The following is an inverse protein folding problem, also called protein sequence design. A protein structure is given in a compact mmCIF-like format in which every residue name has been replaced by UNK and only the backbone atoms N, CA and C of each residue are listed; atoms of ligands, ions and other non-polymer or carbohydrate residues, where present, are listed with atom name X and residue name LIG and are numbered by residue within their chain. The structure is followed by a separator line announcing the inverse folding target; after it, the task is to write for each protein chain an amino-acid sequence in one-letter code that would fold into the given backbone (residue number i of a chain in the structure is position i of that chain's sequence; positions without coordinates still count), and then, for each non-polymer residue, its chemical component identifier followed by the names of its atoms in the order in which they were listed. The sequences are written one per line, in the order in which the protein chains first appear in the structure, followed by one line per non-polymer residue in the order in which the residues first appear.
data_IF_926977980824
#
_entry.id   IF_926977980824
#
_cell.length_a   1.000
_cell.length_b   1.000
_cell.length_c   1.000
_cell.angle_alpha   90.00
_cell.angle_beta   90.00
_cell.angle_gamma   90.00
#
_symmetry.space_group_name_H-M   'P 1'
#
loop_
_entity.id
_entity.type
_entity.pdbx_description
1 polymer ?
#
# COMPACT_ATOMS: atom_id res chain seq x y z
N UNK A 1 10.08 -8.92 -30.40
CA UNK A 1 10.76 -8.92 -28.74
C UNK A 1 9.92 -10.10 -28.36
N UNK A 2 8.57 -10.03 -27.50
CA UNK A 2 7.98 -11.29 -27.51
C UNK A 2 7.91 -12.47 -27.61
N UNK A 3 7.99 -12.58 -28.71
CA UNK A 3 8.14 -13.97 -30.34
C UNK A 3 9.35 -14.55 -30.10
N UNK A 4 9.93 -13.13 -29.91
CA UNK A 4 11.87 -13.42 -30.26
C UNK A 4 12.51 -13.97 -28.72
N UNK A 5 12.03 -13.53 -27.69
CA UNK A 5 12.38 -13.81 -26.50
C UNK A 5 11.37 -14.37 -25.45
N UNK A 6 10.90 -15.61 -25.33
CA UNK A 6 10.22 -16.42 -24.63
C UNK A 6 10.55 -16.14 -23.26
N UNK A 7 12.03 -16.64 -23.50
CA UNK A 7 12.31 -16.78 -22.07
C UNK A 7 12.55 -18.19 -21.63
N UNK A 8 12.32 -18.07 -20.22
CA UNK A 8 12.43 -19.61 -19.93
C UNK A 8 10.68 -20.15 -19.14
N UNK A 9 10.34 -21.11 -20.29
CA UNK A 9 8.27 -21.47 -19.96
C UNK A 9 8.92 -22.21 -18.76
N UNK A 10 9.50 -22.83 -18.19
CA UNK A 10 9.65 -24.00 -17.36
C UNK A 10 10.42 -23.62 -15.92
N UNK A 11 9.89 -22.89 -14.75
CA UNK A 11 9.81 -22.57 -13.38
C UNK A 11 11.49 -23.77 -12.85
N UNK A 12 12.37 -24.70 -13.30
CA UNK A 12 12.89 -25.33 -13.00
C UNK A 12 14.48 -24.73 -11.67
N UNK A 13 14.47 -24.00 -11.30
CA UNK A 13 15.40 -23.20 -10.41
C UNK A 13 16.72 -22.93 -11.17
N UNK A 14 16.67 -23.30 -12.32
CA UNK A 14 18.66 -23.46 -13.16
C UNK A 14 18.90 -22.32 -13.22
N UNK A 15 19.73 -21.75 -13.64
CA UNK A 15 20.55 -20.62 -13.96
C UNK A 15 20.47 -20.49 -15.58
N UNK A 16 19.69 -19.44 -15.51
CA UNK A 16 19.16 -19.05 -17.19
C UNK A 16 19.51 -17.87 -17.87
N UNK A 17 20.21 -17.71 -18.57
CA UNK A 17 20.53 -16.18 -19.16
C UNK A 17 20.00 -15.87 -20.53
N UNK A 18 19.51 -14.98 -21.00
CA UNK A 18 18.84 -15.06 -21.88
C UNK A 18 19.93 -14.75 -23.36
N UNK A 19 20.29 -15.52 -24.37
CA UNK A 19 21.03 -15.29 -25.35
C UNK A 19 20.62 -14.17 -26.53
N UNK A 20 21.67 -13.48 -26.94
CA UNK A 20 21.03 -12.72 -27.57
C UNK A 20 21.02 -13.05 -29.42
N UNK A 21 19.61 -12.70 -30.18
CA UNK A 21 19.14 -13.13 -31.46
C UNK A 21 20.29 -12.20 -32.41
N UNK A 22 20.23 -13.01 -33.24
CA UNK A 22 21.34 -12.28 -34.44
C UNK A 22 20.11 -11.27 -34.94
N UNK A 23 18.71 -11.00 -35.11
CA UNK A 23 18.56 -10.03 -35.54
C UNK A 23 18.07 -8.65 -34.87
N UNK A 24 17.90 -8.99 -33.22
CA UNK A 24 17.95 -7.77 -32.41
C UNK A 24 17.91 -8.43 -30.93
N UNK A 25 18.90 -7.57 -30.75
CA UNK A 25 19.56 -7.61 -28.85
C UNK A 25 18.28 -7.90 -27.85
N UNK A 26 18.70 -8.77 -27.18
CA UNK A 26 17.61 -9.05 -25.95
C UNK A 26 17.74 -7.98 -25.24
N UNK A 27 17.07 -7.71 -24.15
CA UNK A 27 16.87 -6.48 -23.54
C UNK A 27 17.56 -6.56 -22.18
N UNK A 28 18.35 -5.39 -21.81
CA UNK A 28 19.18 -5.45 -20.69
C UNK A 28 18.89 -4.59 -19.76
N UNK A 29 18.50 -5.46 -18.37
CA UNK A 29 17.91 -4.93 -17.03
C UNK A 29 19.50 -4.99 -15.85
N UNK A 30 19.50 -3.61 -15.10
CA UNK A 30 20.30 -3.54 -13.94
C UNK A 30 19.83 -4.22 -12.64
N UNK A 31 19.28 -5.30 -12.02
CA UNK A 31 18.82 -5.25 -10.80
C UNK A 31 19.21 -4.18 -9.96
N UNK A 32 18.44 -3.04 -9.55
CA UNK A 32 19.02 -2.37 -8.56
C UNK A 32 18.37 -2.44 -7.06
N UNK A 33 19.27 -2.90 -6.41
CA UNK A 33 18.59 -3.83 -5.10
C UNK A 33 18.53 -2.12 -3.96
N UNK A 34 19.64 -1.57 -3.91
CA UNK A 34 20.07 -0.06 -3.05
C UNK A 34 20.45 -0.85 -2.27
N UNK A 35 20.42 -0.45 -0.80
CA UNK A 35 21.04 -1.17 0.59
C UNK A 35 20.06 -2.48 0.90
N UNK A 36 19.36 -2.95 0.44
CA UNK A 36 18.47 -4.05 0.81
C UNK A 36 19.37 -5.42 0.23
N UNK A 37 19.52 -6.13 1.50
CA UNK A 37 19.85 -8.16 1.18
C UNK A 37 19.14 -8.42 0.04
N UNK A 38 19.93 -8.85 -0.85
CA UNK A 38 18.91 -9.66 -1.63
C UNK A 38 18.71 -10.97 -1.22
N UNK A 39 18.65 -11.72 -0.34
CA UNK A 39 17.97 -12.88 0.49
C UNK A 39 16.70 -12.68 1.53
N UNK A 40 15.34 -13.00 1.08
CA UNK A 40 14.73 -13.19 2.38
C UNK A 40 14.63 -14.53 2.49
N UNK A 41 15.10 -15.37 3.32
CA UNK A 41 14.89 -16.65 3.91
C UNK A 41 13.65 -17.19 4.50
N UNK A 42 12.86 -16.70 3.49
CA UNK A 42 11.08 -16.89 4.10
C UNK A 42 10.37 -17.91 3.34
N UNK A 43 11.24 -19.24 3.22
CA UNK A 43 9.86 -20.43 3.04
C UNK A 43 9.04 -21.23 3.42
N UNK A 44 8.41 -19.96 3.31
CA UNK A 44 6.68 -20.00 3.30
C UNK A 44 5.78 -21.37 3.35
N UNK A 45 6.33 -22.36 2.29
CA UNK A 45 5.89 -24.22 2.12
C UNK A 45 6.39 -24.30 3.11
N UNK A 46 7.74 -24.62 3.66
CA UNK A 46 8.12 -25.39 4.85
C UNK A 46 7.76 -24.87 6.24
N UNK A 47 7.15 -23.13 6.50
CA UNK A 47 6.31 -23.22 7.53
C UNK A 47 5.24 -23.57 7.49
N UNK A 48 4.21 -23.59 6.60
CA UNK A 48 3.02 -23.97 6.36
C UNK A 48 2.68 -25.23 6.69
N UNK A 49 3.65 -26.11 6.27
CA UNK A 49 3.89 -28.01 6.40
C UNK A 49 4.32 -28.31 7.96
N UNK A 50 5.23 -27.29 8.71
CA UNK A 50 5.77 -27.74 10.12
C UNK A 50 4.29 -27.20 10.95
N UNK A 51 4.10 -25.68 10.31
CA UNK A 51 2.97 -25.68 11.97
C UNK A 51 1.92 -26.13 11.82
N UNK A 52 1.28 -26.73 10.55
CA UNK A 52 -0.30 -26.98 10.57
C UNK A 52 0.26 -28.91 11.40
N UNK A 53 1.34 -29.61 11.62
CA UNK A 53 1.89 -30.68 12.37
C UNK A 53 1.78 -30.79 13.48
N UNK A 54 2.52 -29.51 13.66
CA UNK A 54 3.53 -29.47 14.92
C UNK A 54 2.82 -28.65 15.86
N UNK A 55 1.94 -27.27 15.75
CA UNK A 55 1.47 -26.14 16.23
C UNK A 55 -0.03 -25.49 15.78
N UNK A 56 -1.24 -26.31 15.45
CA UNK A 56 -2.19 -25.75 14.97
C UNK A 56 -3.26 -24.27 15.29
N UNK A 57 -2.67 -24.47 16.35
CA UNK A 57 -2.92 -22.90 17.02
C UNK A 57 -2.62 -21.63 16.24
N UNK A 58 -1.20 -21.94 16.13
CA UNK A 58 -0.40 -20.85 15.38
C UNK A 58 -0.64 -21.02 13.76
N UNK A 59 -1.07 -22.42 13.14
CA UNK A 59 -1.52 -21.89 12.07
C UNK A 59 -2.67 -21.29 11.71
N UNK A 60 -3.30 -22.04 12.11
CA UNK A 60 -4.57 -21.12 12.40
C UNK A 60 -5.28 -19.11 12.31
N UNK A 61 -3.75 -18.68 12.88
CA UNK A 61 -3.89 -17.63 13.55
C UNK A 61 -2.59 -17.13 12.09
N UNK A 62 -1.41 -17.59 12.01
CA UNK A 62 -0.63 -17.31 11.12
C UNK A 62 -1.34 -17.27 9.26
N UNK A 63 -1.99 -18.43 9.37
CA UNK A 63 -2.42 -18.81 7.91
C UNK A 63 -3.48 -18.51 7.15
N UNK A 64 -4.41 -17.56 8.83
CA UNK A 64 -5.74 -17.29 8.44
C UNK A 64 -6.77 -17.00 7.58
N UNK A 65 -5.98 -16.64 6.37
CA UNK A 65 -6.67 -15.86 5.11
C UNK A 65 -6.07 -17.15 4.14
N UNK A 66 -5.35 -17.71 4.28
CA UNK A 66 -4.97 -19.18 3.47
C UNK A 66 -6.52 -20.22 3.82
N UNK A 67 -6.82 -20.08 5.09
CA UNK A 67 -7.57 -21.36 5.51
C UNK A 67 -8.96 -20.84 4.54
N UNK A 68 -9.07 -19.03 4.70
CA UNK A 68 -10.51 -18.34 4.09
C UNK A 68 -10.76 -18.84 2.80
N UNK A 69 -9.66 -19.23 2.24
CA UNK A 69 -9.32 -18.49 0.53
C UNK A 69 -9.13 -20.38 -0.08
N UNK A 70 -9.04 -21.26 1.18
CA UNK A 70 -9.08 -22.51 0.68
C UNK A 70 -7.24 -23.19 0.04
N UNK A 71 -6.55 -22.39 0.36
CA UNK A 71 -5.25 -22.25 0.07
C UNK A 71 -4.54 -23.34 1.05
N UNK A 72 -4.18 -24.29 0.57
CA UNK A 72 -3.60 -25.08 1.35
C UNK A 72 -2.09 -25.91 0.92
N UNK A 73 -1.02 -26.11 1.65
CA UNK A 73 0.20 -26.60 1.33
C UNK A 73 0.23 -26.69 -0.19
N UNK A 74 -0.10 -27.86 -0.73
CA UNK A 74 -0.48 -28.78 -1.85
C UNK A 74 -0.78 -27.82 -3.21
N UNK A 75 -1.58 -26.98 -3.22
CA UNK A 75 -2.36 -26.59 -4.25
C UNK A 75 -1.61 -24.90 -4.67
N UNK A 76 -0.71 -24.44 -3.77
CA UNK A 76 0.20 -23.24 -3.68
C UNK A 76 0.88 -23.62 -4.99
N UNK A 77 1.57 -24.39 -5.14
CA UNK A 77 2.31 -25.14 -6.04
C UNK A 77 1.90 -24.57 -8.03
N UNK A 78 0.49 -25.66 -7.60
CA UNK A 78 -0.36 -25.68 -8.71
C UNK A 78 -0.63 -24.22 -9.20
N UNK A 79 -1.54 -23.67 -8.08
CA UNK A 79 -1.70 -21.85 -7.99
C UNK A 79 -0.77 -20.77 -8.96
N UNK A 80 0.44 -21.48 -8.64
CA UNK A 80 1.72 -20.38 -8.65
C UNK A 80 1.41 -20.86 -10.45
N UNK A 81 2.13 -21.71 -11.02
CA UNK A 81 2.25 -22.65 -12.57
C UNK A 81 0.71 -21.99 -13.21
N UNK A 82 -0.28 -21.98 -12.65
CA UNK A 82 -1.93 -21.41 -13.31
C UNK A 82 -1.52 -19.71 -13.45
N UNK A 83 -1.04 -18.94 -12.52
CA UNK A 83 -0.91 -17.69 -12.62
C UNK A 83 0.32 -17.33 -13.44
N UNK A 84 1.10 -17.98 -13.54
CA UNK A 84 2.49 -17.90 -14.72
C UNK A 84 1.56 -18.13 -15.76
N UNK A 85 1.47 -19.08 -16.50
CA UNK A 85 0.50 -19.08 -17.77
C UNK A 85 -0.58 -18.34 -17.98
N UNK A 86 -1.00 -17.69 -16.97
CA UNK A 86 -2.45 -16.63 -17.45
C UNK A 86 -1.37 -14.80 -17.08
N UNK A 87 -0.53 -14.65 -16.82
CA UNK A 87 0.45 -13.74 -17.07
C UNK A 87 1.15 -13.99 -18.47
N UNK A 88 1.33 -14.65 -18.97
CA UNK A 88 2.73 -14.82 -20.31
C UNK A 88 0.93 -14.87 -21.41
N UNK A 89 0.06 -15.27 -21.20
CA UNK A 89 -1.18 -15.24 -21.96
C UNK A 89 -1.56 -13.64 -22.38
N UNK A 90 -1.69 -13.04 -21.13
CA UNK A 90 -2.32 -11.41 -21.00
C UNK A 90 -1.30 -10.94 -20.18
N UNK A 91 -0.26 -10.52 -20.70
CA UNK A 91 0.72 -9.37 -20.00
C UNK A 91 0.66 -7.95 -19.49
N UNK A 92 -1.12 -7.48 -20.13
CA UNK A 92 -1.64 -6.54 -19.73
C UNK A 92 -1.68 -5.68 -18.44
N UNK A 93 -1.65 -4.64 -18.04
CA UNK A 93 -2.43 -4.04 -16.91
C UNK A 93 -3.88 -3.81 -17.12
N UNK A 94 -4.49 -3.72 -16.11
CA UNK A 94 -6.05 -3.87 -15.59
C UNK A 94 -6.46 -2.88 -15.11
N UNK A 95 -6.12 -1.68 -15.65
CA UNK A 95 -6.40 -0.20 -15.39
C UNK A 95 -7.72 -0.37 -14.27
N UNK A 96 -7.74 0.75 -13.03
CA UNK A 96 -8.75 0.08 -12.18
C UNK A 96 -9.76 0.92 -13.20
N UNK A 97 -11.02 1.12 -13.33
CA UNK A 97 -12.40 1.19 -13.93
C UNK A 97 -13.00 2.29 -12.79
N UNK A 98 -12.22 2.37 -11.39
CA UNK A 98 -12.64 3.41 -10.54
C UNK A 98 -13.15 4.80 -11.33
N UNK A 99 -14.01 5.03 -11.19
CA UNK A 99 -14.41 6.69 -12.13
C UNK A 99 -13.90 7.82 -10.54
N UNK A 100 -13.17 8.64 -11.23
CA UNK A 100 -12.92 9.85 -10.47
C UNK A 100 -13.56 10.18 -9.37
N UNK A 101 -13.50 10.28 -7.85
CA UNK A 101 -14.28 10.90 -7.24
C UNK A 101 -15.17 12.43 -7.61
N UNK A 102 -16.13 12.65 -7.54
CA UNK A 102 -16.96 13.58 -8.38
C UNK A 102 -16.85 14.93 -7.49
N UNK A 103 -16.34 14.65 -6.02
CA UNK A 103 -16.25 15.80 -5.69
C UNK A 103 -14.47 15.66 -4.77
N UNK A 104 -13.59 16.08 -4.90
CA UNK A 104 -12.71 15.85 -3.78
C UNK A 104 -12.64 16.26 -2.16
N UNK A 105 -12.99 15.29 -1.53
CA UNK A 105 -13.36 15.45 -0.11
C UNK A 105 -12.22 15.94 0.68
N UNK A 106 -12.41 17.46 1.17
CA UNK A 106 -10.82 17.67 1.72
C UNK A 106 -10.87 17.13 3.45
N UNK A 107 -10.03 16.36 3.94
CA UNK A 107 -9.58 16.40 5.08
C UNK A 107 -9.01 17.45 6.29
N UNK A 108 -8.03 17.98 5.05
CA UNK A 108 -7.54 19.91 6.03
C UNK A 108 -8.65 20.62 6.01
N UNK A 109 -8.39 21.41 7.29
CA UNK A 109 -9.09 22.78 7.22
C UNK A 109 -8.54 23.79 6.38
N UNK A 110 -9.59 24.30 5.36
CA UNK A 110 -9.52 25.62 4.46
C UNK A 110 -8.22 26.65 5.62
N UNK A 111 -6.93 27.02 4.95
CA UNK A 111 -6.75 28.61 5.40
C UNK A 111 -7.20 29.21 5.52
N UNK A 112 -7.28 30.09 6.71
CA UNK A 112 -8.20 30.88 6.79
C UNK A 112 -7.36 32.16 6.09
N UNK A 113 -8.07 32.59 5.26
CA UNK A 113 -7.94 34.07 4.56
C UNK A 113 -7.19 35.17 5.56
N UNK A 114 -6.79 36.14 4.87
CA UNK A 114 -6.41 37.35 5.93
C UNK A 114 -7.45 38.32 6.93
N UNK A 115 -8.29 38.50 5.64
CA UNK A 115 -9.68 38.92 6.39
C UNK A 115 -10.36 38.26 7.32
N UNK A 116 -10.54 37.40 7.34
CA UNK A 116 -10.65 36.10 8.00
C UNK A 116 -10.13 36.31 9.53
N UNK A 117 -8.88 36.18 9.46
CA UNK A 117 -7.71 36.39 10.31
C UNK A 117 -8.01 37.62 11.28
N UNK A 118 -8.20 38.60 10.53
CA UNK A 118 -8.33 39.90 10.97
C UNK A 118 -9.28 40.04 11.78
N UNK A 119 -10.71 39.82 11.49
CA UNK A 119 -12.06 39.41 12.26
C UNK A 119 -12.05 38.62 13.05
N UNK A 120 -11.48 37.75 12.84
CA UNK A 120 -11.25 36.77 14.55
C UNK A 120 -10.57 37.67 15.39
N UNK A 121 -9.33 38.37 15.28
CA UNK A 121 -8.28 39.35 16.14
C UNK A 121 -9.09 40.49 16.66
N UNK A 122 -10.18 41.15 15.61
CA UNK A 122 -11.27 41.72 16.37
C UNK A 122 -12.15 41.17 17.13
N UNK A 123 -12.28 40.00 16.96
CA UNK A 123 -13.71 39.72 17.78
C UNK A 123 -12.90 39.42 19.28
N UNK A 124 -11.85 38.41 19.11
CA UNK A 124 -11.04 38.27 20.22
C UNK A 124 -10.53 39.35 21.07
N UNK A 125 -10.23 40.61 20.62
CA UNK A 125 -9.91 41.69 21.42
C UNK A 125 -10.80 42.00 21.85
N UNK A 126 -12.24 42.87 21.35
CA UNK A 126 -13.71 42.74 21.45
C UNK A 126 -14.14 42.41 22.73
N UNK A 127 -13.98 40.56 22.55
CA UNK A 127 -14.56 39.83 24.09
C UNK A 127 -13.54 40.39 25.37
N UNK A 128 -12.10 40.15 25.24
CA UNK A 128 -11.34 40.47 25.97
C UNK A 128 -11.54 42.24 26.84
N UNK A 129 -11.75 42.80 25.62
CA UNK A 129 -12.36 44.46 26.38
C UNK A 129 -13.60 44.38 27.35
N UNK A 130 -14.85 43.58 26.68
CA UNK A 130 -15.72 43.30 27.14
C UNK A 130 -15.77 42.27 28.34
N UNK A 131 -14.72 41.30 28.32
CA UNK A 131 -14.57 40.51 29.92
C UNK A 131 -14.19 41.20 31.18
N UNK A 132 -13.13 42.38 30.80
CA UNK A 132 -12.55 43.46 31.84
C UNK A 132 -13.36 44.30 31.79
N UNK A 133 -13.92 45.06 31.25
CA UNK A 133 -15.19 45.62 31.67
C UNK A 133 -16.29 45.58 32.70
N UNK A 134 -16.32 44.34 32.96
CA UNK A 134 -17.34 43.77 34.34
C UNK A 134 -16.86 43.61 35.41
N UNK A 135 -15.81 43.79 35.83
CA UNK A 135 -15.51 44.09 37.45
C UNK A 135 -15.16 45.16 37.48
N UNK A 136 -15.93 46.45 37.06
CA UNK A 136 -16.11 47.35 37.82
C UNK A 136 -17.82 48.26 37.76
N UNK A 137 -18.79 47.39 38.19
CA UNK A 137 -19.86 47.80 38.13
C UNK A 137 -20.62 47.26 39.57
N UNK A 138 -19.85 47.37 40.59
CA UNK A 138 -20.53 47.21 42.07
C UNK A 138 -19.77 48.22 42.93
N UNK A 139 -19.98 49.33 42.79
CA UNK A 139 -20.05 50.56 43.85
C UNK A 139 -20.79 52.02 43.45
N UNK A 140 -21.73 52.46 44.49
CA UNK A 140 -22.01 53.62 44.77
C UNK A 140 -23.07 54.54 43.94
N UNK A 141 -24.33 53.84 44.11
CA UNK A 141 -24.93 54.81 44.18
C UNK A 141 -26.77 54.75 45.37
N UNK A 142 -26.93 54.84 46.43
CA UNK A 142 -27.73 54.82 47.24
C UNK A 142 -27.56 56.09 48.44
N UNK A 143 -28.59 56.97 47.88
CA UNK A 143 -29.08 58.42 48.48
C UNK A 143 -29.83 58.40 48.83
#
# INVERSE_FOLDING_TARGET
MDEEYEGNVEATGEDYSVEPAESRRSFRALLDVGLVKTTTGNRVFGALKTLMEDEPEKYQSHFSEYIKRGIEADNIEEMYKKVHAAICADPTEKKSGKQPPKEHKRYNLKKLTYEERKAKLIQRLNSLNSAAGNDDEDEEDDE
#
